data_IF_589288207994
#
_entry.id   IF_589288207994
#
_cell.length_a   1.000
_cell.length_b   1.000
_cell.length_c   1.000
_cell.angle_alpha   90.00
_cell.angle_beta   90.00
_cell.angle_gamma   90.00
#
_symmetry.space_group_name_H-M   'P 1'
#
loop_
_entity.id
_entity.type
_entity.pdbx_description
1 polymer ?
#
# COMPACT_ATOMS: atom_id res chain seq x y z
N UNK A 1 2.92 8.09 11.51
CA UNK A 1 1.72 7.48 12.53
C UNK A 1 1.67 6.78 13.61
N UNK A 2 1.37 7.19 14.44
CA UNK A 2 1.53 6.42 15.49
C UNK A 2 1.08 4.48 15.48
N UNK A 3 1.62 3.19 15.70
CA UNK A 3 0.97 2.03 15.71
C UNK A 3 -0.13 2.09 16.12
N UNK A 4 -1.16 0.83 15.80
CA UNK A 4 -2.74 0.60 16.15
C UNK A 4 -2.99 0.52 17.51
N UNK A 5 -3.78 0.97 18.25
CA UNK A 5 -4.00 0.73 19.75
C UNK A 5 -3.78 -1.08 19.78
N UNK A 6 -4.33 -1.77 19.36
CA UNK A 6 -4.24 -3.49 19.31
C UNK A 6 -3.07 -3.83 18.86
N UNK A 7 -1.92 -3.03 18.72
CA UNK A 7 -0.92 -3.72 18.40
C UNK A 7 0.64 -2.71 19.48
N UNK A 8 0.02 -1.68 19.90
CA UNK A 8 0.90 -1.26 21.02
C UNK A 8 0.56 -1.89 22.54
N UNK A 9 -0.40 -2.56 22.45
CA UNK A 9 -1.43 -3.27 23.69
C UNK A 9 -1.11 -4.88 23.28
N UNK A 10 -0.10 -5.08 22.44
CA UNK A 10 -0.10 -6.64 22.00
C UNK A 10 -1.14 -7.61 22.18
N UNK A 11 -2.25 -7.24 21.47
CA UNK A 11 -3.62 -7.79 20.98
C UNK A 11 -2.94 -8.51 19.52
N UNK A 12 -2.85 -7.49 18.79
CA UNK A 12 -2.24 -8.00 17.50
C UNK A 12 -0.55 -8.38 17.36
N UNK A 13 -0.23 -9.53 17.27
CA UNK A 13 1.43 -9.86 16.71
C UNK A 13 1.53 -8.78 15.37
N UNK A 14 2.58 -7.51 15.73
CA UNK A 14 2.81 -6.89 14.24
C UNK A 14 3.76 -8.08 14.39
N UNK A 15 3.52 -8.52 12.42
CA UNK A 15 4.32 -8.98 11.63
C UNK A 15 5.38 -8.01 11.55
N UNK A 16 5.86 -7.76 11.90
CA UNK A 16 7.69 -6.94 12.14
C UNK A 16 8.59 -6.90 10.42
N UNK A 17 8.19 -8.19 10.21
CA UNK A 17 8.89 -8.47 8.73
C UNK A 17 8.11 -7.24 7.41
N UNK A 18 9.40 -6.85 7.22
CA UNK A 18 8.99 -5.90 5.99
C UNK A 18 9.02 -7.06 4.82
N UNK A 19 8.20 -6.50 3.59
CA UNK A 19 7.24 -7.12 3.07
C UNK A 19 8.29 -6.55 1.91
N UNK A 20 9.35 -7.46 1.35
CA UNK A 20 10.53 -7.69 0.02
C UNK A 20 10.03 -8.54 -0.77
N UNK A 21 9.48 -9.80 -0.41
CA UNK A 21 9.82 -10.95 -1.53
C UNK A 21 7.74 -11.22 -1.90
N UNK A 22 6.65 -10.15 -0.93
CA UNK A 22 5.31 -10.40 -1.29
C UNK A 22 4.89 -9.83 -1.13
N UNK A 23 3.34 -9.68 -1.18
CA UNK A 23 2.24 -8.28 -0.51
C UNK A 23 1.24 -9.31 0.11
N UNK A 24 0.75 -9.02 1.31
CA UNK A 24 -0.28 -9.24 2.24
C UNK A 24 -1.82 -9.05 1.77
N UNK A 25 -2.08 -9.41 2.07
CA UNK A 25 -4.18 -8.96 1.84
C UNK A 25 -4.56 -7.59 2.38
N UNK A 26 -3.99 -7.28 3.70
CA UNK A 26 -4.10 -6.01 3.86
C UNK A 26 -3.05 -4.84 3.02
N UNK A 27 -2.25 -5.12 2.82
CA UNK A 27 -1.77 -4.45 2.02
C UNK A 27 -2.43 -4.17 0.51
N UNK A 28 -2.69 -5.07 -0.56
CA UNK A 28 -3.41 -5.16 -1.72
C UNK A 28 -4.64 -4.45 -1.36
N UNK A 29 -5.52 -4.98 -0.40
CA UNK A 29 -6.40 -3.81 -0.36
C UNK A 29 -6.09 -2.53 -0.08
N UNK A 30 -5.44 -1.96 0.94
CA UNK A 30 -4.83 -0.75 0.81
C UNK A 30 -4.44 0.04 -0.64
N UNK A 31 -3.58 -0.60 -1.38
CA UNK A 31 -3.52 -0.55 -2.82
C UNK A 31 -4.57 -0.33 -3.55
N UNK A 32 -5.55 -1.52 -3.27
CA UNK A 32 -6.63 -1.02 -4.13
C UNK A 32 -7.20 0.16 -3.55
N UNK A 33 -7.62 0.13 -2.74
CA UNK A 33 -8.62 1.74 -1.84
C UNK A 33 -8.03 2.54 -2.56
N UNK A 34 -6.26 2.74 -2.71
CA UNK A 34 -6.00 4.00 -3.21
C UNK A 34 -6.51 4.37 -4.41
N UNK A 35 -6.16 3.45 -5.39
CA UNK A 35 -6.28 3.11 -7.00
C UNK A 35 -7.47 3.47 -6.94
N UNK A 36 -8.50 3.01 -6.32
CA UNK A 36 -9.88 3.04 -6.74
C UNK A 36 -10.53 4.62 -5.72
N UNK A 37 -9.98 5.42 -4.95
CA UNK A 37 -10.48 6.23 -4.28
C UNK A 37 -9.74 7.40 -5.06
N UNK A 38 -8.43 7.50 -5.50
CA UNK A 38 -7.72 8.35 -6.29
C UNK A 38 -7.91 8.21 -7.83
N UNK A 39 -8.15 7.18 -8.48
CA UNK A 39 -8.20 6.92 -10.01
C UNK A 39 -9.51 7.04 -10.45
N UNK A 40 -9.76 5.81 -10.24
CA UNK A 40 -10.84 4.49 -10.64
C UNK A 40 -12.31 4.85 -10.17
N UNK A 41 -12.56 6.19 -9.49
CA UNK A 41 -14.07 6.35 -8.90
C UNK A 41 -14.84 7.09 -9.86
N UNK A 42 -16.04 6.94 -9.34
CA UNK A 42 -17.11 7.70 -10.30
C UNK A 42 -17.34 8.96 -10.62
N UNK A 43 -15.83 9.80 -10.11
CA UNK A 43 -16.14 11.63 -9.32
C UNK A 43 -15.07 11.83 -10.64
N UNK A 44 -14.81 13.22 -10.07
CA UNK A 44 -14.31 13.99 -11.12
C UNK A 44 -13.10 13.44 -12.19
N UNK A 45 -12.60 12.69 -12.30
CA UNK A 45 -12.40 12.34 -13.08
C UNK A 45 -12.43 10.78 -14.01
N UNK A 46 -13.70 10.74 -13.90
CA UNK A 46 -14.30 9.61 -14.73
C UNK A 46 -14.16 9.22 -16.03
N UNK A 47 -14.45 10.15 -17.15
CA UNK A 47 -13.40 10.33 -18.53
C UNK A 47 -12.18 9.38 -18.24
N UNK A 48 -11.44 10.33 -17.71
CA UNK A 48 -9.59 9.64 -17.16
C UNK A 48 -9.61 8.42 -16.79
N UNK A 49 -10.37 8.03 -15.80
CA UNK A 49 -10.88 6.55 -15.32
C UNK A 49 -10.79 5.53 -16.25
N UNK A 50 -12.01 6.15 -17.01
CA UNK A 50 -12.41 4.79 -17.90
C UNK A 50 -11.19 4.78 -19.03
N UNK A 51 -10.85 5.86 -19.55
CA UNK A 51 -9.49 5.71 -20.57
C UNK A 51 -8.32 4.83 -19.58
N UNK A 52 -8.14 5.05 -18.60
CA UNK A 52 -7.58 4.67 -17.56
C UNK A 52 -7.83 2.97 -17.83
N UNK A 53 -8.94 2.51 -17.75
CA UNK A 53 -9.09 1.15 -17.29
C UNK A 53 -9.16 0.90 -18.70
N UNK A 54 -9.72 1.17 -20.36
CA UNK A 54 -9.63 0.85 -21.15
C UNK A 54 -7.89 0.44 -22.01
N UNK A 55 -7.18 1.60 -21.15
CA UNK A 55 -5.84 1.37 -21.66
C UNK A 55 -4.88 0.00 -21.25
N UNK A 56 -5.42 -0.01 -20.16
CA UNK A 56 -4.80 -1.07 -19.08
C UNK A 56 -5.62 -2.54 -19.81
N UNK A 57 -6.74 -2.57 -20.03
CA UNK A 57 -7.32 -3.49 -20.84
C UNK A 57 -6.56 -4.17 -21.88
N UNK A 58 -6.11 -3.08 -23.30
CA UNK A 58 -6.04 -3.24 -24.18
C UNK A 58 -4.17 -3.23 -24.21
N UNK A 59 -3.63 -2.63 -23.76
CA UNK A 59 -2.12 -2.66 -23.77
C UNK A 59 -1.27 -3.39 -22.73
N UNK A 60 -1.77 -3.04 -21.43
CA UNK A 60 -1.07 -3.70 -20.37
C UNK A 60 -1.63 -5.48 -20.26
N UNK A 61 -2.88 -5.70 -19.78
CA UNK A 61 -3.39 -6.81 -20.07
C UNK A 61 -3.52 -7.76 -21.52
N UNK A 62 -3.12 -7.10 -21.92
CA UNK A 62 -3.05 -7.50 -24.15
C UNK A 62 -4.41 -8.25 -23.95
N UNK A 63 -5.68 -7.52 -23.46
CA UNK A 63 -6.99 -8.48 -24.16
C UNK A 63 -7.18 -7.77 -25.16
N UNK A 64 -8.25 -8.26 -26.16
CA UNK A 64 -9.20 -8.13 -27.47
C UNK A 64 -9.86 -6.55 -27.49
N UNK A 65 -9.87 -5.63 -28.40
CA UNK A 65 -10.48 -4.30 -28.21
C UNK A 65 -11.82 -4.33 -28.45
N UNK A 66 -12.15 -5.44 -29.52
CA UNK A 66 -13.33 -5.89 -29.25
C UNK A 66 -14.26 -6.83 -28.08
N UNK A 67 -13.86 -7.13 -27.11
CA UNK A 67 -14.15 -7.46 -26.03
C UNK A 67 -13.84 -6.91 -25.00
N UNK A 68 -13.81 -5.51 -25.16
CA UNK A 68 -14.08 -4.44 -24.15
C UNK A 68 -14.76 -4.39 -22.99
N UNK A 69 -15.15 -4.97 -21.58
CA UNK A 69 -16.33 -4.91 -20.68
C UNK A 69 -16.76 -3.74 -20.35
N UNK A 70 -17.86 -3.07 -19.80
CA UNK A 70 -17.83 -2.08 -19.33
C UNK A 70 -17.76 -1.75 -18.23
N UNK A 71 -17.15 -0.41 -18.15
CA UNK A 71 -16.49 0.86 -16.77
C UNK A 71 -18.21 0.48 -15.98
N UNK A 72 -17.92 -0.91 -15.17
CA UNK A 72 -18.67 -0.87 -13.99
C UNK A 72 -19.09 0.20 -12.95
N UNK A 73 -20.19 0.92 -12.48
CA UNK A 73 -19.94 1.39 -11.64
C UNK A 73 -20.88 0.86 -10.43
N UNK A 74 -19.62 0.31 -9.39
CA UNK A 74 -20.22 0.03 -7.95
C UNK A 74 -21.30 -0.91 -7.91
N UNK A 75 -21.06 -2.69 -7.82
CA UNK A 75 -21.99 -3.43 -7.28
C UNK A 75 -22.65 -3.80 -8.84
N UNK A 76 -22.25 -4.01 -9.82
CA UNK A 76 -22.94 -5.43 -10.98
C UNK A 76 -21.63 -6.46 -10.17
N UNK A 77 -22.75 -7.97 -10.50
CA UNK A 77 -21.96 -9.47 -10.41
C UNK A 77 -21.33 -9.51 -11.58
N UNK A 78 -20.99 -8.81 -12.84
CA UNK A 78 -20.31 -8.91 -14.13
C UNK A 78 -19.22 -8.86 -13.82
N UNK A 79 -18.35 -9.12 -14.92
CA UNK A 79 -17.24 -9.05 -14.94
C UNK A 79 -16.78 -7.21 -16.02
N UNK A 80 -16.41 -6.71 -14.99
CA UNK A 80 -16.11 -4.90 -15.76
C UNK A 80 -14.97 -4.96 -15.81
N UNK A 81 -14.66 -3.42 -16.45
CA UNK A 81 -12.78 -3.30 -16.35
C UNK A 81 -12.46 -2.75 -15.15
N UNK A 82 -13.18 -2.77 -14.10
CA UNK A 82 -12.66 -2.15 -12.56
C UNK A 82 -12.70 -3.47 -11.85
N UNK A 83 -13.36 -4.65 -11.88
CA UNK A 83 -13.41 -6.08 -11.31
C UNK A 83 -12.16 -6.47 -11.86
N UNK A 84 -11.63 -6.37 -13.16
CA UNK A 84 -10.43 -7.03 -13.32
C UNK A 84 -9.35 -6.52 -12.94
N UNK A 85 -9.47 -5.15 -13.10
CA UNK A 85 -8.39 -4.34 -12.45
C UNK A 85 -8.09 -4.80 -10.77
N UNK A 86 -8.87 -4.82 -10.06
CA UNK A 86 -8.76 -5.32 -8.83
C UNK A 86 -8.54 -6.99 -8.82
N UNK A 87 -9.62 -7.40 -9.48
CA UNK A 87 -8.92 -8.87 -9.50
C UNK A 87 -7.44 -9.03 -9.30
N UNK A 88 -6.51 -8.48 -10.48
CA UNK A 88 -5.30 -8.35 -10.95
C UNK A 88 -5.09 -7.99 -9.32
N UNK A 89 -4.78 -7.06 -9.10
CA UNK A 89 -4.40 -6.57 -7.41
C UNK A 89 -4.48 -7.88 -6.28
N UNK A 90 -5.41 -8.32 -6.47
CA UNK A 90 -5.63 -9.06 -5.03
C UNK A 90 -4.70 -10.63 -5.62
N UNK A 91 -4.72 -10.96 -6.72
CA UNK A 91 -4.52 -12.52 -7.14
C UNK A 91 -3.05 -12.74 -8.20
N UNK A 92 -2.67 -11.56 -8.84
CA UNK A 92 -1.15 -11.70 -9.15
C UNK A 92 -0.28 -11.43 -8.12
N UNK A 93 1.14 -12.11 -9.06
CA UNK A 93 2.29 -12.18 -7.93
C UNK A 93 2.17 -10.50 -7.79
N UNK A 94 3.17 -10.19 -6.73
CA UNK A 94 3.25 -8.94 -5.94
C UNK A 94 4.16 -7.90 -6.95
N UNK A 95 5.09 -8.73 -7.60
CA UNK A 95 6.13 -8.13 -8.94
C UNK A 95 5.08 -7.41 -9.90
N UNK A 96 3.98 -8.16 -10.32
CA UNK A 96 2.91 -7.99 -11.80
C UNK A 96 2.09 -7.04 -10.91
N UNK A 97 2.21 -6.45 -9.48
CA UNK A 97 1.09 -5.50 -8.99
C UNK A 97 2.10 -4.02 -8.49
N UNK A 98 3.50 -4.04 -8.53
CA UNK A 98 4.40 -3.08 -8.64
C UNK A 98 4.73 -2.73 -10.54
N UNK A 99 4.60 -3.77 -11.44
CA UNK A 99 4.60 -2.88 -12.89
C UNK A 99 2.77 -2.70 -13.22
N UNK A 100 1.87 -2.97 -12.63
CA UNK A 100 0.80 -2.44 -12.73
C UNK A 100 1.09 -0.61 -12.57
N UNK A 101 1.24 -0.68 -11.08
CA UNK A 101 1.52 0.79 -10.66
C UNK A 101 2.52 1.38 -11.29
N UNK A 102 3.51 1.19 -11.47
CA UNK A 102 4.49 2.13 -12.19
C UNK A 102 3.55 2.50 -13.59
N UNK A 103 2.94 1.55 -14.38
CA UNK A 103 2.33 2.16 -15.29
C UNK A 103 1.08 2.83 -15.37
N UNK A 104 0.63 3.06 -13.57
CA UNK A 104 -0.20 3.96 -13.32
C UNK A 104 0.50 5.29 -13.34
N UNK A 105 1.89 5.31 -12.46
CA UNK A 105 2.84 6.10 -12.29
C UNK A 105 2.93 7.21 -13.53
N UNK A 106 3.16 6.68 -14.24
CA UNK A 106 3.26 7.15 -15.95
C UNK A 106 2.03 7.63 -16.42
N UNK A 107 0.76 6.93 -16.64
CA UNK A 107 -0.47 7.24 -16.55
C UNK A 107 -0.86 8.82 -16.31
N UNK A 108 -0.79 8.35 -14.99
CA UNK A 108 -1.08 9.94 -13.90
C UNK A 108 0.08 11.18 -13.52
N UNK A 109 0.96 10.95 -14.57
CA UNK A 109 2.01 12.14 -14.36
C UNK A 109 1.62 13.36 -14.97
N UNK A 110 0.74 13.01 -15.82
CA UNK A 110 0.63 14.56 -15.94
C UNK A 110 -0.85 15.13 -15.81
N UNK A 111 -1.58 14.92 -14.56
CA UNK A 111 -3.20 14.54 -13.24
C UNK A 111 -2.61 16.01 -12.93
N UNK A 112 -3.59 17.24 -13.23
CA UNK A 112 -3.37 18.36 -12.56
C UNK A 112 -3.96 18.42 -11.00
N UNK A 113 -2.77 18.57 -10.21
CA UNK A 113 -2.93 18.12 -8.39
C UNK A 113 -3.74 17.07 -7.94
N UNK A 114 -2.75 15.71 -8.61
CA UNK A 114 -3.24 14.47 -8.08
C UNK A 114 -1.52 13.78 -8.49
N UNK A 115 -1.77 12.94 -7.31
CA UNK A 115 -0.02 12.14 -6.84
C UNK A 115 0.09 11.04 -6.53
N UNK A 116 -0.12 10.16 -7.29
CA UNK A 116 -0.21 8.50 -7.21
C UNK A 116 0.93 8.25 -5.95
N UNK A 117 2.36 8.56 -6.54
CA UNK A 117 3.20 8.41 -6.18
C UNK A 117 3.27 8.55 -4.35
N UNK A 118 2.77 9.55 -3.95
CA UNK A 118 2.69 10.37 -2.41
C UNK A 118 2.10 8.92 -1.80
N UNK A 119 0.48 9.19 -2.74
CA UNK A 119 -0.33 8.12 -2.01
C UNK A 119 0.49 6.40 -1.92
N UNK A 120 0.91 5.61 -2.88
CA UNK A 120 1.92 4.45 -3.22
C UNK A 120 2.80 4.48 -1.71
N UNK A 121 3.78 5.43 -1.74
CA UNK A 121 4.69 5.89 -0.51
C UNK A 121 3.92 5.75 0.96
N UNK A 122 3.24 6.26 1.13
CA UNK A 122 2.25 6.58 2.20
C UNK A 122 1.44 5.13 2.40
N UNK A 123 1.24 4.23 1.42
CA UNK A 123 0.43 2.70 1.90
C UNK A 123 2.05 2.16 2.17
N UNK A 124 2.69 1.90 1.13
CA UNK A 124 4.18 1.55 1.55
C UNK A 124 5.01 1.70 3.11
N UNK A 125 4.81 2.74 3.40
CA UNK A 125 5.32 2.78 4.43
C UNK A 125 4.51 2.45 5.78
N UNK A 126 2.92 2.37 5.82
CA UNK A 126 2.25 2.13 6.56
C UNK A 126 2.19 0.54 6.98
N UNK A 127 2.43 -0.09 5.85
CA UNK A 127 2.18 -1.75 5.67
C UNK A 127 3.36 -2.77 5.53
N UNK A 128 4.80 -1.53 5.98
CA UNK A 128 5.80 -1.91 5.85
C UNK A 128 6.14 -2.59 4.73
N UNK A 129 5.97 -2.12 3.63
CA UNK A 129 6.61 -2.83 2.20
C UNK A 129 8.08 -2.43 1.85
N UNK A 130 9.34 -2.73 1.46
CA UNK A 130 10.41 -2.73 1.55
C UNK A 130 10.70 -2.10 -0.04
N UNK A 131 9.69 -1.06 -0.62
CA UNK A 131 10.06 -0.08 -2.01
C UNK A 131 9.47 1.31 -1.94
N UNK A 132 9.35 2.03 -2.69
CA UNK A 132 9.20 3.43 -3.08
C UNK A 132 8.92 3.64 -4.51
N UNK A 133 7.93 4.95 -4.14
CA UNK A 133 7.78 4.99 -5.54
C UNK A 133 8.69 6.20 -6.03
N UNK A 134 9.99 6.83 -6.88
CA UNK A 134 10.40 7.44 -7.03
C UNK A 134 10.49 7.56 -8.44
N UNK A 135 10.26 9.08 -9.07
CA UNK A 135 10.73 9.29 -10.68
C UNK A 135 9.47 8.26 -11.27
N UNK A 136 8.31 7.84 -10.61
CA UNK A 136 7.12 6.97 -12.13
C UNK A 136 7.57 5.67 -11.45
N UNK A 137 9.14 5.38 -11.35
CA UNK A 137 9.34 3.37 -10.94
C UNK A 137 9.13 3.38 -9.51
N UNK A 138 9.22 1.91 -8.93
CA UNK A 138 9.31 1.32 -7.79
C UNK A 138 10.91 0.93 -7.25
N UNK A 139 11.11 1.64 -6.56
CA UNK A 139 12.74 0.98 -6.74
C UNK A 139 12.60 0.27 -5.36
N UNK A 140 13.58 -0.27 -4.52
CA UNK A 140 13.49 -1.56 -3.72
C UNK A 140 14.59 -0.43 -2.56
N UNK A 141 13.93 -0.47 -1.40
CA UNK A 141 14.40 0.59 -0.42
C UNK A 141 16.00 -0.28 -0.13
N UNK A 142 17.21 0.65 -0.94
CA UNK A 142 18.38 -0.09 -1.09
C UNK A 142 19.52 -0.56 0.31
N UNK A 143 18.73 0.53 1.42
CA UNK A 143 19.44 0.68 2.51
C UNK A 143 19.06 -0.27 3.33
N UNK A 144 20.09 -1.38 3.81
CA UNK A 144 20.36 -2.26 5.32
C UNK A 144 20.27 -0.81 6.36
N UNK A 145 20.81 -0.18 5.73
CA UNK A 145 20.71 1.20 7.03
C UNK A 145 19.06 1.80 7.34
N UNK A 146 18.33 2.11 5.87
CA UNK A 146 17.44 2.33 6.34
C UNK A 146 16.10 1.83 6.91
N UNK A 147 16.30 0.02 6.41
CA UNK A 147 15.56 -1.11 7.40
C UNK A 147 15.82 -0.98 8.52
N UNK A 148 17.61 -0.49 9.18
CA UNK A 148 18.18 -0.38 10.65
C UNK A 148 17.04 0.59 11.50
N UNK A 149 17.01 1.84 10.48
CA UNK A 149 16.45 3.12 11.20
C UNK A 149 14.95 3.30 11.38
N UNK A 150 14.22 1.88 10.39
CA UNK A 150 12.63 1.37 10.70
C UNK A 150 12.98 0.55 12.14
N UNK A 151 13.61 -0.46 12.00
CA UNK A 151 13.86 -1.31 13.05
C UNK A 151 14.28 -0.87 14.75
N UNK A 152 15.27 0.27 14.48
CA UNK A 152 15.42 0.80 15.56
C UNK A 152 14.28 1.94 16.06
N UNK A 153 13.52 2.68 15.36
CA UNK A 153 12.19 2.72 16.08
C UNK A 153 11.60 1.99 16.73
N UNK A 154 11.52 0.60 16.06
CA UNK A 154 10.66 -0.62 17.31
C UNK A 154 11.92 -1.08 18.37
N UNK A 155 12.87 -0.69 18.13
CA UNK A 155 13.49 -1.27 19.72
C UNK A 155 13.69 0.16 20.43
N UNK A 156 13.93 1.05 20.12
CA UNK A 156 14.09 2.42 21.42
C UNK A 156 12.17 2.39 22.00
N UNK A 157 11.39 2.19 21.26
CA UNK A 157 9.97 2.16 21.94
C UNK A 157 9.63 0.83 23.29
N UNK A 158 10.72 -0.15 23.21
CA UNK A 158 10.48 -1.14 24.20
C UNK A 158 11.24 -1.26 25.40
N UNK A 159 12.55 0.14 25.51
CA UNK A 159 13.54 0.58 26.53
C UNK A 159 12.47 1.10 27.12
N UNK A 160 11.62 2.38 26.95
CA UNK A 160 10.30 2.98 28.00
C UNK A 160 9.30 2.29 28.46
N UNK A 161 8.97 0.83 28.21
CA UNK A 161 7.93 0.45 28.79
C UNK A 161 8.41 -0.65 30.12
N UNK A 162 9.63 -0.92 29.86
CA UNK A 162 10.89 -1.76 31.36
C UNK A 162 11.35 -0.94 31.94
N UNK A 163 10.75 0.20 32.51
CA UNK A 163 11.09 0.45 34.16
C UNK A 163 10.71 -0.17 34.81
N UNK A 164 11.51 -0.89 35.73
CA UNK A 164 10.86 -1.83 37.14
C UNK A 164 10.41 -0.88 38.45
N UNK A 165 9.46 -0.95 38.09
CA UNK A 165 8.53 -0.43 39.93
C UNK A 165 9.43 -1.04 40.82
N UNK A 166 10.38 -0.96 41.03
CA UNK A 166 11.51 -1.08 42.39
C UNK A 166 12.27 0.29 42.69
N UNK A 167 10.79 1.30 43.46
CA UNK A 167 11.95 1.76 44.34
C UNK A 167 10.12 2.44 45.45
N UNK A 168 10.29 1.45 46.60
CA UNK A 168 9.75 2.04 47.85
C UNK A 168 10.26 1.06 49.17
N UNK A 169 11.34 1.72 49.82
CA UNK A 169 11.99 1.69 51.06
C UNK A 169 12.11 0.67 51.56
N UNK A 170 13.53 0.66 51.83
CA UNK A 170 14.26 0.25 53.16
C UNK A 170 14.63 1.45 53.94
N UNK A 171 14.10 2.02 54.84
CA UNK A 171 14.63 2.18 56.19
C UNK A 171 13.81 2.32 57.34
N UNK A 172 13.98 1.90 57.78
CA UNK A 172 13.90 1.71 59.60
C UNK A 172 14.14 0.26 60.36
N UNK A 173 14.99 0.63 60.41
CA UNK A 173 16.01 -0.33 62.12
C UNK A 173 16.23 0.68 62.74
N UNK A 174 15.47 0.51 63.98
CA UNK A 174 16.26 0.75 65.75
C UNK A 174 14.97 0.75 66.38
#
# INVERSE_FOLDING_TARGET
MAKPFSQRHGYVKVTDAIQLEGLNNETRKAIWNFLYLGLFNNTNLHEKSEQCARYLWIHYFNNPADDIPDYDRDFSYQKSQLTTIKTYVYESEWFEVFDLIEVLLEYTSGFYRYNLGDFINHAFEKYGVGYRAIDRMITPISDEVEIESIEQCFVQQYRFVQKPFFAFAGVNGR
#
